data_IF_952642208380
#
_entry.id   IF_952642208380
#
_cell.length_a   1.000
_cell.length_b   1.000
_cell.length_c   1.000
_cell.angle_alpha   90.00
_cell.angle_beta   90.00
_cell.angle_gamma   90.00
#
_symmetry.space_group_name_H-M   'P 1'
#
loop_
_entity.id
_entity.type
_entity.pdbx_description
1 polymer ?
#
# COMPACT_ATOMS: atom_id res chain seq x y z
N UNK A 1 4.00 -22.36 -9.68
CA UNK A 1 4.99 -21.50 -10.23
C UNK A 1 5.41 -20.50 -8.59
N UNK A 2 6.86 -20.01 -8.46
CA UNK A 2 6.76 -19.46 -7.15
C UNK A 2 6.53 -17.75 -8.04
N UNK A 3 6.51 -17.08 -9.08
CA UNK A 3 6.59 -16.33 -9.20
C UNK A 3 4.58 -15.72 -9.44
N UNK A 4 3.58 -16.73 -8.70
CA UNK A 4 2.16 -16.46 -8.73
C UNK A 4 2.15 -15.78 -7.01
N UNK A 5 2.88 -15.99 -6.20
CA UNK A 5 3.16 -16.06 -4.92
C UNK A 5 3.58 -14.76 -4.62
N UNK A 6 4.29 -14.07 -5.51
CA UNK A 6 5.19 -12.49 -5.46
C UNK A 6 3.94 -11.72 -5.25
N UNK A 7 2.88 -12.12 -6.15
CA UNK A 7 1.51 -11.61 -6.54
C UNK A 7 0.56 -11.12 -5.26
N UNK A 8 0.96 -12.47 -5.04
CA UNK A 8 -0.28 -12.90 -3.67
C UNK A 8 0.52 -12.28 -2.37
N UNK A 9 1.90 -11.77 -1.83
CA UNK A 9 2.54 -10.98 -1.63
C UNK A 9 2.45 -9.79 -1.30
N UNK A 10 2.65 -8.82 -2.69
CA UNK A 10 2.42 -7.57 -3.16
C UNK A 10 1.04 -7.69 -2.39
N UNK A 11 -0.60 -8.30 -2.55
CA UNK A 11 -1.77 -7.99 -2.43
C UNK A 11 -1.93 -8.18 -0.54
N UNK A 12 -0.80 -9.01 0.11
CA UNK A 12 -0.93 -9.01 1.77
C UNK A 12 -0.39 -7.74 2.12
N UNK A 13 1.34 -7.18 1.74
CA UNK A 13 1.62 -6.31 2.01
C UNK A 13 0.76 -4.64 1.69
N UNK A 14 0.22 -4.99 1.31
CA UNK A 14 -0.49 -3.60 0.65
C UNK A 14 -2.03 -3.78 1.22
N UNK A 15 -2.22 -4.79 2.02
CA UNK A 15 -4.12 -4.95 2.64
C UNK A 15 -3.70 -4.18 3.84
N UNK A 16 -3.08 -4.28 4.69
CA UNK A 16 -2.81 -3.86 6.11
C UNK A 16 -2.37 -1.91 5.81
N UNK A 17 -1.65 -1.46 4.68
CA UNK A 17 -1.81 0.22 4.82
C UNK A 17 -2.59 0.23 4.13
N UNK A 18 -3.71 -0.28 2.93
CA UNK A 18 -4.70 0.25 2.43
C UNK A 18 -6.07 0.27 3.69
N UNK A 19 -6.00 -0.89 4.13
CA UNK A 19 -7.26 -0.93 5.70
C UNK A 19 -7.04 -0.60 6.71
N UNK A 20 -6.01 0.19 6.98
CA UNK A 20 -5.67 0.71 8.58
C UNK A 20 -5.71 2.37 8.05
N UNK A 21 -5.21 2.69 6.71
CA UNK A 21 -5.67 4.07 6.20
C UNK A 21 -6.98 4.69 6.93
N UNK A 22 -8.06 3.69 6.61
CA UNK A 22 -9.71 3.79 5.75
C UNK A 22 -10.02 3.76 7.70
N UNK A 23 -9.14 2.84 8.51
CA UNK A 23 -9.62 2.61 9.98
C UNK A 23 -9.24 3.91 10.83
N UNK A 24 -8.17 4.78 9.98
CA UNK A 24 -7.93 5.59 10.87
C UNK A 24 -8.80 6.83 10.69
N UNK A 25 -9.40 6.99 9.33
CA UNK A 25 -10.66 7.70 8.93
C UNK A 25 -12.17 7.61 9.95
N UNK A 26 -12.02 6.96 9.82
CA UNK A 26 -13.66 5.93 10.26
C UNK A 26 -13.64 5.37 11.64
N UNK A 27 -12.58 6.24 12.46
CA UNK A 27 -11.85 5.13 13.83
C UNK A 27 -13.16 5.23 15.21
N UNK A 28 -14.10 6.30 14.51
CA UNK A 28 -15.20 6.67 15.61
C UNK A 28 -16.31 5.87 15.31
N UNK A 29 -16.86 5.64 14.20
CA UNK A 29 -17.59 4.36 13.56
C UNK A 29 -17.34 2.86 13.94
N UNK A 30 -16.12 2.56 14.28
CA UNK A 30 -15.62 1.49 14.37
C UNK A 30 -15.73 1.17 15.60
N UNK A 31 -15.30 2.32 16.31
CA UNK A 31 -15.59 2.30 17.86
C UNK A 31 -16.91 1.97 18.38
N UNK A 32 -17.65 2.77 17.71
CA UNK A 32 -19.18 2.66 17.98
C UNK A 32 -19.96 1.28 17.84
N UNK A 33 -18.94 0.59 16.84
CA UNK A 33 -19.67 -0.47 15.72
C UNK A 33 -18.86 -1.38 16.73
N UNK A 34 -18.02 -1.60 17.95
CA UNK A 34 -17.35 -2.35 18.52
C UNK A 34 -16.30 -3.42 17.69
N UNK A 35 -16.32 -3.05 16.72
CA UNK A 35 -15.06 -3.58 15.67
C UNK A 35 -13.96 -2.95 15.77
N UNK A 36 -12.98 -4.52 16.31
CA UNK A 36 -11.42 -4.43 16.84
C UNK A 36 -10.28 -4.12 15.97
N UNK A 37 -10.88 -2.62 15.24
CA UNK A 37 -9.67 -2.62 14.19
C UNK A 37 -8.77 -1.99 14.86
N UNK A 38 -7.18 -1.91 14.23
CA UNK A 38 -5.81 -1.82 15.03
C UNK A 38 -5.81 -0.73 15.57
N UNK A 39 -6.46 0.62 14.98
CA UNK A 39 -6.14 2.01 15.82
C UNK A 39 -7.10 2.13 16.74
N UNK A 40 -8.51 1.32 16.95
CA UNK A 40 -9.40 1.17 18.32
C UNK A 40 -8.39 0.56 19.21
N UNK A 41 -7.93 -0.35 19.11
CA UNK A 41 -7.44 -1.46 19.82
C UNK A 41 -6.15 -0.91 20.52
N UNK A 42 -5.07 -0.16 19.52
CA UNK A 42 -3.68 0.30 19.74
C UNK A 42 -3.34 1.69 19.36
N UNK A 43 -4.48 2.55 19.30
CA UNK A 43 -4.56 3.54 19.32
C UNK A 43 -3.91 4.26 17.12
N UNK A 44 -4.33 5.45 16.95
CA UNK A 44 -4.41 5.99 16.08
C UNK A 44 -2.54 5.87 16.04
N UNK A 45 -1.48 6.41 16.84
CA UNK A 45 -0.23 6.97 16.44
C UNK A 45 0.63 5.38 15.83
N UNK A 46 0.02 4.43 16.77
CA UNK A 46 0.22 3.13 16.59
C UNK A 46 0.37 2.24 15.07
N UNK A 47 -1.06 2.72 14.83
CA UNK A 47 -1.77 2.14 13.42
C UNK A 47 -0.88 3.30 12.68
N UNK A 48 -0.42 4.16 12.48
CA UNK A 48 0.23 5.30 11.14
C UNK A 48 1.53 4.73 11.13
N UNK A 49 2.39 4.28 12.31
CA UNK A 49 3.85 4.09 12.36
C UNK A 49 3.62 2.32 11.29
N UNK A 50 2.57 1.61 11.66
CA UNK A 50 2.86 0.46 11.00
C UNK A 50 2.36 0.84 9.44
N UNK A 51 1.19 1.47 9.20
CA UNK A 51 1.06 2.25 7.62
C UNK A 51 2.33 2.79 7.35
N UNK A 52 3.36 3.21 7.68
CA UNK A 52 4.51 3.69 6.86
C UNK A 52 5.50 2.53 6.91
N UNK A 53 5.44 1.98 8.06
CA UNK A 53 6.48 0.90 7.81
C UNK A 53 5.81 -1.03 6.90
N UNK A 54 4.99 -0.40 6.90
CA UNK A 54 4.49 -1.50 5.80
C UNK A 54 4.40 -1.02 4.37
N UNK A 55 4.27 0.40 3.93
CA UNK A 55 4.83 1.13 2.69
C UNK A 55 5.98 0.86 2.52
N UNK A 56 7.11 1.13 3.38
CA UNK A 56 8.06 0.83 2.95
C UNK A 56 8.32 -0.44 2.31
N UNK A 57 7.83 -1.25 3.39
CA UNK A 57 7.74 -3.20 3.16
C UNK A 57 7.57 -3.30 1.52
N UNK A 58 6.32 -2.69 1.20
CA UNK A 58 5.07 -2.64 -0.18
C UNK A 58 6.46 -2.16 -1.36
N UNK A 59 7.02 -1.18 -1.03
CA UNK A 59 8.13 -0.86 -2.08
C UNK A 59 8.92 -2.03 -2.32
N UNK A 60 9.89 -2.36 -1.11
CA UNK A 60 10.51 -3.40 -1.59
C UNK A 60 10.04 -4.66 -2.36
N UNK A 61 8.76 -5.08 -1.84
CA UNK A 61 8.26 -6.07 -2.45
C UNK A 61 7.87 -6.33 -3.98
N UNK A 62 7.60 -4.70 -4.34
CA UNK A 62 7.12 -4.66 -5.45
C UNK A 62 8.11 -4.28 -6.37
N UNK A 63 9.32 -4.28 -5.64
CA UNK A 63 10.81 -4.69 -6.48
C UNK A 63 11.18 -5.70 -7.01
N UNK A 64 10.81 -7.02 -6.10
CA UNK A 64 11.13 -8.03 -6.21
C UNK A 64 10.88 -8.88 -7.34
N UNK A 65 9.40 -8.76 -8.49
CA UNK A 65 9.29 -8.82 -9.43
C UNK A 65 10.20 -8.49 -10.56
N UNK A 66 11.21 -7.72 -10.58
CA UNK A 66 11.69 -6.90 -11.58
C UNK A 66 13.28 -7.89 -11.09
N UNK A 67 13.35 -7.73 -9.98
CA UNK A 67 14.98 -9.08 -9.56
C UNK A 67 14.95 -9.94 -10.12
N UNK A 68 13.50 -10.92 -10.41
CA UNK A 68 13.44 -12.05 -10.49
C UNK A 68 13.45 -12.36 -11.84
N UNK A 69 13.18 -10.95 -12.51
CA UNK A 69 12.98 -11.24 -14.09
C UNK A 69 12.10 -11.52 -14.70
N UNK A 70 10.81 -11.16 -13.55
CA UNK A 70 9.05 -11.56 -14.09
C UNK A 70 8.81 -10.36 -14.49
N UNK A 71 9.31 -9.06 -14.95
CA UNK A 71 8.82 -8.50 -15.17
C UNK A 71 9.73 -7.29 -15.79
N UNK A 72 9.95 -6.22 -17.00
CA UNK A 72 10.86 -5.54 -17.73
C UNK A 72 10.59 -4.31 -16.72
N UNK A 73 11.77 -2.89 -17.63
CA UNK A 73 12.13 -1.88 -17.18
C UNK A 73 10.41 -0.85 -16.94
N UNK A 74 9.46 -1.33 -17.83
CA UNK A 74 8.47 -0.33 -17.75
C UNK A 74 7.99 -0.59 -16.72
N UNK A 75 7.86 -1.85 -16.17
CA UNK A 75 6.95 -2.00 -14.47
C UNK A 75 7.96 -1.56 -13.72
N UNK A 76 9.43 -1.99 -13.52
CA UNK A 76 10.05 -0.87 -12.55
C UNK A 76 10.03 0.64 -12.37
N UNK A 77 10.07 0.43 -13.22
CA UNK A 77 9.83 3.03 -13.50
C UNK A 77 8.20 3.09 -13.16
N UNK A 78 7.28 2.32 -13.10
CA UNK A 78 5.95 2.41 -12.75
C UNK A 78 6.01 2.17 -11.23
N UNK A 79 6.30 0.68 -10.97
CA UNK A 79 6.56 0.21 -9.10
C UNK A 79 7.33 1.47 -8.23
N UNK A 80 8.41 2.16 -8.91
CA UNK A 80 9.23 3.06 -8.24
C UNK A 80 8.58 3.95 -8.14
N UNK A 81 8.06 4.93 -9.30
CA UNK A 81 7.17 5.73 -9.34
C UNK A 81 6.05 5.75 -8.15
N UNK A 82 5.23 4.83 -8.12
CA UNK A 82 4.02 4.45 -7.37
C UNK A 82 4.56 4.48 -5.74
N UNK A 83 5.63 3.22 -5.73
CA UNK A 83 5.77 3.19 -4.22
C UNK A 83 6.24 4.75 -3.65
N UNK A 84 6.73 5.67 -4.45
CA UNK A 84 7.85 6.35 -3.86
C UNK A 84 6.63 7.77 -3.60
N UNK A 85 5.25 7.55 -4.79
CA UNK A 85 4.54 8.65 -4.12
C UNK A 85 3.99 8.16 -2.98
N UNK A 86 3.32 6.78 -3.05
CA UNK A 86 2.57 6.34 -1.82
C UNK A 86 3.51 6.20 -0.40
N UNK A 87 4.76 6.21 -0.02
CA UNK A 87 5.84 6.55 0.33
C UNK A 87 5.51 8.25 1.05
N UNK A 88 5.65 8.88 0.08
CA UNK A 88 4.82 10.95 0.38
C UNK A 88 3.88 10.70 1.34
N UNK A 89 2.59 9.59 0.50
CA UNK A 89 1.48 9.85 1.40
C UNK A 89 1.91 9.19 2.68
N UNK A 90 2.32 8.03 3.35
CA UNK A 90 2.54 7.51 4.44
C UNK A 90 3.10 8.31 6.12
N UNK A 91 4.23 9.14 5.11
CA UNK A 91 4.96 9.53 6.22
C UNK A 91 3.93 11.46 6.15
N UNK A 92 3.11 11.66 4.63
CA UNK A 92 2.19 12.88 5.68
C UNK A 92 1.12 12.52 6.43
N UNK A 93 0.82 11.34 6.26
CA UNK A 93 -0.12 10.71 7.46
C UNK A 93 0.16 10.41 8.80
N UNK A 94 1.72 10.39 8.76
CA UNK A 94 2.05 9.98 10.01
C UNK A 94 2.41 11.20 10.76
N UNK A 95 2.64 12.34 10.21
CA UNK A 95 2.93 14.20 10.76
C UNK A 95 1.73 14.52 10.99
N UNK A 96 0.03 13.72 10.33
CA UNK A 96 -0.90 14.33 10.26
C UNK A 96 -1.48 14.47 12.16
N UNK A 97 -1.79 15.35 11.95
CA UNK A 97 -2.38 15.21 14.11
C UNK A 97 -3.65 15.36 13.59
N UNK A 98 -4.31 16.09 12.81
CA UNK A 98 -6.06 15.90 12.89
C UNK A 98 -6.11 14.76 11.81
N UNK A 99 -5.43 13.62 11.43
CA UNK A 99 -5.84 12.74 10.56
C UNK A 99 -6.47 12.75 9.36
N UNK A 100 -6.44 13.80 8.38
CA UNK A 100 -7.36 14.85 7.64
C UNK A 100 -6.84 14.18 6.17
N UNK A 101 -5.40 13.31 6.22
CA UNK A 101 -4.25 12.48 5.37
C UNK A 101 -4.72 11.01 5.42
N UNK A 102 -5.56 10.69 6.46
CA UNK A 102 -6.00 9.15 5.84
C UNK A 102 -6.83 8.83 4.82
N UNK A 103 -7.71 9.44 4.60
CA UNK A 103 -8.61 9.70 3.39
C UNK A 103 -7.89 9.59 2.29
N UNK A 104 -7.21 10.43 2.10
CA UNK A 104 -6.17 10.48 0.59
C UNK A 104 -5.12 9.32 0.54
N UNK A 105 -5.21 8.79 1.63
CA UNK A 105 -3.60 7.78 1.57
C UNK A 105 -4.26 6.61 1.31
N UNK A 106 -5.83 6.54 2.02
CA UNK A 106 -6.34 5.09 1.24
C UNK A 106 -6.91 5.55 -0.26
N UNK A 107 -7.46 6.14 -0.69
CA UNK A 107 -8.00 6.62 -2.20
C UNK A 107 -6.34 6.46 -2.92
N UNK A 108 -5.35 7.10 -2.73
CA UNK A 108 -4.22 6.42 -3.08
C UNK A 108 -3.76 5.30 -3.55
N UNK A 109 -3.90 4.30 -2.62
CA UNK A 109 -3.74 3.06 -2.72
C UNK A 109 -4.35 2.64 -3.47
N UNK A 110 -5.78 2.93 -3.93
CA UNK A 110 -6.40 2.10 -4.30
C UNK A 110 -5.90 2.33 -5.86
N UNK A 111 -5.59 3.42 -6.48
CA UNK A 111 -4.81 4.08 -7.56
C UNK A 111 -3.89 3.39 -7.59
N UNK A 112 -2.89 3.58 -6.74
CA UNK A 112 -1.44 2.83 -6.72
C UNK A 112 -1.98 1.38 -6.98
N UNK A 113 -2.49 0.67 -6.90
CA UNK A 113 -2.95 -1.00 -6.64
C UNK A 113 -3.58 -1.17 -8.13
N UNK A 114 -4.03 -0.21 -8.70
CA UNK A 114 -4.82 -0.30 -10.25
C UNK A 114 -3.38 -0.09 -11.46
N UNK A 115 -2.69 0.77 -11.40
CA UNK A 115 -1.58 1.60 -11.76
C UNK A 115 -0.71 0.34 -11.71
N UNK A 116 -0.07 -0.47 -10.56
CA UNK A 116 0.42 -0.96 -10.93
C UNK A 116 0.07 -2.92 -11.36
N UNK A 117 -0.76 -2.81 -11.35
CA UNK A 117 -1.38 -4.30 -11.94
C UNK A 117 -1.34 -4.10 -13.57
N UNK A 118 -1.82 -2.63 -13.79
CA UNK A 118 -2.00 -2.14 -15.25
C UNK A 118 -0.53 -2.16 -16.00
N UNK A 119 0.54 -1.33 -15.01
CA UNK A 119 2.21 -1.72 -15.66
C UNK A 119 2.25 -2.68 -16.30
N UNK A 120 2.36 -4.28 -15.00
CA UNK A 120 2.16 -5.53 -15.25
C UNK A 120 1.57 -6.04 -16.52
N UNK A 121 0.36 -5.98 -17.18
CA UNK A 121 -0.02 -6.28 -18.14
C UNK A 121 0.67 -5.70 -19.09
N UNK A 122 0.44 -4.52 -19.20
CA UNK A 122 1.30 -3.81 -20.57
C UNK A 122 2.65 -4.18 -20.24
N UNK A 123 3.79 -4.75 -19.33
CA UNK A 123 4.88 -5.13 -19.60
C UNK A 123 4.86 -7.12 -20.51
N UNK A 124 3.96 -7.72 -19.96
CA UNK A 124 3.67 -8.48 -20.09
C UNK A 124 3.26 -8.96 -21.72
N UNK A 125 2.29 -7.85 -22.00
CA UNK A 125 1.94 -7.92 -23.52
C UNK A 125 3.23 -7.53 -24.55
N UNK A 126 4.43 -6.58 -24.38
CA UNK A 126 5.56 -5.67 -25.01
C UNK A 126 6.39 -6.82 -24.40
N UNK A 127 6.62 -7.38 -23.52
CA UNK A 127 7.73 -8.64 -23.24
C UNK A 127 7.66 -9.95 -23.65
N UNK A 128 6.10 -10.43 -23.69
CA UNK A 128 6.05 -11.44 -24.29
C UNK A 128 5.75 -12.03 -25.51
#
# INVERSE_FOLDING_TARGET
>A
DPNALLLVLIILVWTPPHFWSLAIHKVEDYREAEVPMLPVQKGIPFTKQHILLYTVLLMAVTLLPFSVGMFGIIYLIFATILGLVFLYYAIALYRDTENRKALPTFLYSIWYLAFLFSSMLIDSFIFT
#
